data_IF_660774614235
#
_entry.id   IF_660774614235
#
_cell.length_a   1.000
_cell.length_b   1.000
_cell.length_c   1.000
_cell.angle_alpha   90.00
_cell.angle_beta   90.00
_cell.angle_gamma   90.00
#
_symmetry.space_group_name_H-M   'P 1'
#
loop_
_entity.id
_entity.type
_entity.pdbx_description
1 polymer ?
#
# COMPACT_ATOMS: atom_id res chain seq x y z
N UNK A 1 23.12 -13.67 -5.10
CA UNK A 1 21.95 -13.29 -4.02
C UNK A 1 20.39 -13.20 -5.43
N UNK A 2 19.86 -13.44 -5.16
CA UNK A 2 18.64 -13.19 -5.74
C UNK A 2 18.18 -11.09 -6.06
N UNK A 3 17.83 -10.69 -7.13
CA UNK A 3 17.35 -9.21 -7.37
C UNK A 3 15.93 -9.14 -7.16
N UNK A 4 15.42 -9.40 -5.87
CA UNK A 4 14.34 -8.84 -6.03
C UNK A 4 13.45 -8.12 -6.26
N UNK A 5 13.97 -6.40 -6.14
CA UNK A 5 13.59 -5.29 -7.46
C UNK A 5 13.04 -6.11 -8.83
N UNK A 6 14.36 -6.45 -9.63
CA UNK A 6 14.24 -7.24 -10.63
C UNK A 6 12.88 -7.92 -10.79
N UNK A 7 12.69 -8.90 -9.84
CA UNK A 7 11.52 -9.84 -10.25
C UNK A 7 10.57 -9.52 -9.77
N UNK A 8 10.28 -8.58 -9.08
CA UNK A 8 8.85 -7.38 -8.98
C UNK A 8 8.48 -6.34 -10.05
N UNK A 9 10.12 -6.46 -11.06
CA UNK A 9 9.44 -5.05 -12.20
C UNK A 9 8.87 -6.40 -13.14
N UNK A 10 9.47 -7.48 -13.29
CA UNK A 10 9.04 -8.35 -14.63
C UNK A 10 7.77 -8.88 -13.91
N UNK A 11 7.34 -9.25 -12.65
CA UNK A 11 5.62 -9.60 -12.54
C UNK A 11 4.38 -9.41 -13.04
N UNK A 12 3.57 -10.19 -13.25
CA UNK A 12 2.33 -9.24 -13.46
C UNK A 12 1.52 -9.64 -12.25
N UNK A 13 1.71 -9.95 -10.86
CA UNK A 13 0.43 -10.31 -9.70
C UNK A 13 0.83 -8.29 -9.98
N UNK A 14 -0.46 -8.50 -9.01
CA UNK A 14 -1.79 -7.52 -8.95
C UNK A 14 -0.40 -6.00 -8.27
N UNK A 15 -0.06 -6.95 -7.17
CA UNK A 15 0.77 -5.74 -6.15
C UNK A 15 1.85 -5.15 -6.58
N UNK A 16 2.33 -6.04 -7.36
CA UNK A 16 3.87 -5.17 -8.14
C UNK A 16 3.33 -4.26 -9.43
N UNK A 17 2.27 -4.60 -10.37
CA UNK A 17 1.76 -3.56 -10.81
C UNK A 17 1.30 -2.47 -10.25
N UNK A 18 1.11 -2.28 -9.23
CA UNK A 18 0.32 -1.06 -8.72
C UNK A 18 1.87 -0.70 -8.11
N UNK A 19 2.67 -0.77 -7.10
CA UNK A 19 3.84 -0.84 -7.33
C UNK A 19 4.47 0.20 -7.49
N UNK A 20 4.63 -0.32 -8.99
CA UNK A 20 5.26 0.12 -10.16
C UNK A 20 4.53 1.41 -11.24
N UNK A 21 3.09 1.00 -10.84
CA UNK A 21 2.28 2.56 -11.27
C UNK A 21 2.86 3.33 -10.41
N UNK A 22 2.59 3.51 -8.60
CA UNK A 22 3.05 4.60 -7.57
C UNK A 22 4.28 5.03 -7.69
N UNK A 23 5.29 4.05 -8.43
CA UNK A 23 6.50 4.79 -8.31
C UNK A 23 6.55 5.74 -9.35
N UNK A 24 6.38 5.01 -10.91
CA UNK A 24 6.87 6.03 -11.77
C UNK A 24 5.63 6.63 -12.05
N UNK A 25 4.60 6.76 -12.10
CA UNK A 25 3.72 7.98 -12.23
C UNK A 25 3.50 8.96 -11.13
N UNK A 26 3.96 8.68 -9.61
CA UNK A 26 3.99 9.75 -8.51
C UNK A 26 5.30 10.37 -7.53
N UNK A 27 5.83 9.12 -7.51
CA UNK A 27 6.75 9.19 -6.59
C UNK A 27 8.56 9.40 -6.82
N UNK A 28 8.54 9.04 -8.26
CA UNK A 28 10.04 8.54 -9.17
C UNK A 28 10.39 10.51 -9.01
N UNK A 29 9.71 10.95 -9.44
CA UNK A 29 10.06 12.54 -9.61
C UNK A 29 9.70 13.57 -8.52
N UNK A 30 8.65 13.29 -7.60
CA UNK A 30 8.49 13.99 -6.18
C UNK A 30 8.49 13.00 -5.08
N UNK A 31 9.51 13.78 -4.59
CA UNK A 31 10.02 13.04 -2.98
C UNK A 31 9.09 13.26 -2.41
N UNK A 32 8.79 12.70 -1.01
CA UNK A 32 7.47 12.81 -0.04
C UNK A 32 8.64 13.79 0.75
N UNK A 33 7.85 14.49 0.79
CA UNK A 33 8.19 16.20 1.89
C UNK A 33 8.63 15.51 3.31
N UNK A 34 7.79 14.59 3.71
CA UNK A 34 7.91 14.04 4.85
C UNK A 34 8.83 13.20 5.23
N UNK A 35 10.06 12.94 4.32
CA UNK A 35 10.72 11.61 4.23
C UNK A 35 10.39 10.13 4.08
N UNK A 36 9.10 10.14 4.14
CA UNK A 36 8.29 8.60 3.87
C UNK A 36 7.28 8.89 2.48
N UNK A 37 7.02 7.13 2.26
CA UNK A 37 5.62 7.19 1.81
C UNK A 37 4.64 6.91 2.72
N UNK A 38 3.32 7.30 2.49
CA UNK A 38 2.34 6.92 3.51
C UNK A 38 1.67 6.28 2.41
N UNK A 39 0.95 5.13 3.21
CA UNK A 39 0.29 4.57 2.42
C UNK A 39 -1.05 4.38 3.40
N UNK A 40 -2.38 4.24 3.42
CA UNK A 40 -3.31 4.47 3.93
C UNK A 40 -4.80 3.67 3.81
N UNK A 41 -5.03 3.13 4.90
CA UNK A 41 -6.51 2.19 4.73
C UNK A 41 -7.14 2.69 5.86
N UNK A 42 -8.62 2.44 5.69
CA UNK A 42 -9.70 2.90 6.71
C UNK A 42 -10.80 1.79 6.57
N UNK A 43 -11.50 1.27 7.41
CA UNK A 43 -12.69 0.84 7.22
C UNK A 43 -13.84 1.13 8.44
N UNK A 44 -15.19 0.75 8.02
CA UNK A 44 -16.30 1.63 8.55
C UNK A 44 -16.50 0.40 9.77
N UNK A 45 -16.64 0.79 10.96
CA UNK A 45 -16.52 0.20 11.85
C UNK A 45 -18.22 -0.43 13.01
N UNK A 46 -18.97 0.06 11.69
CA UNK A 46 -20.56 -0.26 11.86
C UNK A 46 -20.64 -1.39 11.96
N UNK A 47 -20.05 -2.96 12.37
CA UNK A 47 -20.17 -4.19 12.61
C UNK A 47 -19.22 -5.00 12.24
N UNK A 48 -19.35 -5.97 12.65
CA UNK A 48 -18.69 -6.87 12.80
C UNK A 48 -17.69 -7.17 11.83
N UNK A 49 -16.20 -7.26 11.50
CA UNK A 49 -15.49 -7.44 10.77
C UNK A 49 -15.46 -9.16 9.84
N UNK A 50 -15.86 -8.61 8.87
CA UNK A 50 -15.85 -9.57 8.01
C UNK A 50 -14.86 -10.22 6.91
N UNK A 51 -14.78 -11.10 6.09
CA UNK A 51 -13.98 -11.42 5.00
C UNK A 51 -13.50 -10.50 4.29
N UNK A 52 -14.55 -9.33 3.63
CA UNK A 52 -14.11 -8.35 2.68
C UNK A 52 -13.32 -6.84 3.57
N UNK A 53 -13.78 -6.80 4.97
CA UNK A 53 -12.97 -5.69 6.22
C UNK A 53 -11.55 -6.01 5.45
N UNK A 54 -11.20 -7.33 6.01
CA UNK A 54 -10.08 -7.76 6.04
C UNK A 54 -9.30 -7.64 4.99
N UNK A 55 -10.18 -7.89 3.75
CA UNK A 55 -9.35 -7.52 2.37
C UNK A 55 -9.10 -6.21 1.77
N UNK A 56 -9.49 -5.62 2.24
CA UNK A 56 -9.74 -3.90 2.32
C UNK A 56 -8.54 -3.41 2.82
N UNK A 57 -8.31 -3.84 4.28
CA UNK A 57 -7.04 -3.74 4.81
C UNK A 57 -5.62 -4.41 4.39
N UNK A 58 -5.76 -5.27 4.47
CA UNK A 58 -4.49 -6.47 3.46
C UNK A 58 -4.05 -6.08 1.88
N UNK A 59 -5.04 -5.67 0.86
CA UNK A 59 -4.47 -4.93 0.12
C UNK A 59 -3.64 -3.82 -0.16
N UNK A 60 -3.91 -3.38 0.83
CA UNK A 60 -2.80 -1.89 1.22
C UNK A 60 -1.72 -2.35 1.49
N UNK A 61 -1.58 -3.36 2.69
CA UNK A 61 -0.36 -4.31 2.69
C UNK A 61 0.38 -4.62 1.72
N UNK A 62 -0.41 -5.41 1.03
CA UNK A 62 0.52 -6.32 -0.24
C UNK A 62 1.03 -5.39 -1.50
N UNK A 63 0.70 -4.18 -1.87
CA UNK A 63 0.67 -3.10 -2.22
C UNK A 63 2.08 -2.32 -1.78
N UNK A 64 1.94 -2.20 -0.56
CA UNK A 64 3.56 -1.22 0.48
C UNK A 64 4.56 -2.52 0.24
N UNK A 65 4.15 -3.94 0.64
CA UNK A 65 5.04 -4.62 1.21
C UNK A 65 6.15 -4.73 -0.32
N UNK A 66 5.02 -4.84 -1.87
CA UNK A 66 5.67 -4.96 -3.03
C UNK A 66 6.61 -3.38 -3.14
N UNK A 67 6.20 -2.52 -2.84
CA UNK A 67 6.64 -1.20 -2.85
C UNK A 67 8.50 -0.91 -2.50
N UNK A 68 8.11 -1.68 -0.86
CA UNK A 68 9.07 -1.74 -0.59
C UNK A 68 10.25 -2.85 -1.20
N UNK A 69 9.70 -3.73 -1.63
CA UNK A 69 10.87 -4.91 -2.48
C UNK A 69 10.99 -3.98 -3.77
N UNK A 70 10.23 -3.37 -4.34
CA UNK A 70 10.78 -2.59 -5.83
C UNK A 70 11.63 -1.44 -5.63
N UNK A 71 11.87 -0.39 -4.14
CA UNK A 71 12.29 0.26 -4.00
C UNK A 71 12.90 0.47 -2.90
N UNK A 72 14.01 -0.14 -2.17
CA UNK A 72 14.02 -0.83 -0.77
C UNK A 72 14.89 0.48 -0.18
N UNK A 73 15.30 1.45 -0.38
CA UNK A 73 16.08 2.95 0.28
C UNK A 73 14.80 4.02 0.51
N UNK A 74 13.35 3.66 0.03
CA UNK A 74 12.13 4.61 -0.14
C UNK A 74 11.80 4.34 1.34
N UNK A 75 11.29 4.87 2.46
CA UNK A 75 10.88 4.34 3.80
C UNK A 75 9.29 4.65 3.54
N UNK A 76 8.96 4.12 4.39
CA UNK A 76 7.45 3.93 4.18
C UNK A 76 6.65 3.56 5.69
N UNK A 77 5.54 4.09 5.24
CA UNK A 77 4.52 4.17 6.53
C UNK A 77 3.18 3.38 6.31
N UNK A 78 2.55 2.72 6.88
CA UNK A 78 1.06 2.41 7.17
C UNK A 78 -0.02 3.17 7.85
N UNK A 79 -0.88 3.65 7.92
CA UNK A 79 -2.12 4.19 8.94
C UNK A 79 -2.73 3.21 8.17
N UNK A 80 -3.83 3.00 9.07
CA UNK A 80 -5.17 2.42 9.74
C UNK A 80 -5.97 2.85 10.55
N UNK A 81 -6.85 3.56 9.61
CA UNK A 81 -8.21 3.82 10.99
C UNK A 81 -9.25 3.73 10.54
N UNK A 82 -10.07 3.95 11.62
CA UNK A 82 -11.78 3.45 11.73
C UNK A 82 -12.46 4.94 11.44
N UNK A 83 -13.41 4.48 10.38
CA UNK A 83 -14.18 5.81 10.25
C UNK A 83 -15.64 5.38 11.20
N UNK A 84 -15.20 6.24 12.28
CA UNK A 84 -16.08 6.02 13.37
C UNK A 84 -17.25 7.12 13.44
N UNK A 85 -17.06 8.26 12.37
CA UNK A 85 -17.82 9.16 12.46
C UNK A 85 -18.88 9.38 11.52
N UNK A 86 -19.03 8.30 11.04
CA UNK A 86 -19.65 7.64 10.06
C UNK A 86 -21.25 7.44 10.64
N UNK A 87 -22.08 8.30 10.38
CA UNK A 87 -23.59 8.19 10.96
C UNK A 87 -24.11 6.73 10.82
N UNK A 88 -25.10 6.25 11.95
CA UNK A 88 -25.39 4.73 12.00
C UNK A 88 -26.32 4.46 10.65
N UNK A 89 -26.25 3.92 10.28
CA UNK A 89 -27.45 3.61 8.88
C UNK A 89 -27.68 2.14 9.31
#
# INVERSE_FOLDING_TARGET
>A
MTNIAALVRQSNAWPFAEARALWSKRLKETPPKRGYVLFETGYGPSGLPHIGTFGEVVRTTMVRCAFEALVPGVKTRLFTFSDDMDGLR
#
